data_IF_643680977815
#
_entry.id   IF_643680977815
#
_cell.length_a   1.000
_cell.length_b   1.000
_cell.length_c   1.000
_cell.angle_alpha   90.00
_cell.angle_beta   90.00
_cell.angle_gamma   90.00
#
_symmetry.space_group_name_H-M   'P 1'
#
loop_
_entity.id
_entity.type
_entity.pdbx_description
1 polymer ?
#
# COMPACT_ATOMS: atom_id res chain seq x y z
N UNK A 1 22.26 16.30 0.69
CA UNK A 1 23.20 16.79 -0.72
C UNK A 1 24.77 17.28 -0.65
N UNK A 2 25.63 16.68 -1.61
CA UNK A 2 26.76 17.03 -1.87
C UNK A 2 26.94 18.01 -3.05
N UNK A 3 27.78 19.23 -3.02
CA UNK A 3 27.74 19.97 -4.45
C UNK A 3 26.02 20.20 -5.11
N UNK A 4 25.40 20.04 -4.53
CA UNK A 4 24.30 20.52 -5.09
C UNK A 4 23.59 18.76 -5.63
N UNK A 5 23.87 18.17 -5.67
CA UNK A 5 23.38 16.86 -5.86
C UNK A 5 23.22 15.84 -4.75
N UNK A 6 22.12 15.01 -5.41
CA UNK A 6 21.67 14.20 -4.43
C UNK A 6 22.88 12.83 -4.29
N UNK A 7 23.06 12.07 -2.60
CA UNK A 7 24.14 11.13 -3.01
C UNK A 7 23.68 10.80 -1.89
N UNK A 8 23.79 9.28 -1.63
CA UNK A 8 23.28 8.21 -0.80
C UNK A 8 25.02 8.35 0.19
N UNK A 9 24.53 8.27 1.06
CA UNK A 9 25.78 8.45 2.42
C UNK A 9 25.71 7.52 3.91
N UNK A 10 26.47 6.60 4.30
CA UNK A 10 25.88 6.05 5.12
C UNK A 10 26.52 6.69 6.50
N UNK A 11 25.59 6.55 7.13
CA UNK A 11 25.76 6.81 9.02
C UNK A 11 24.71 8.37 8.58
N UNK A 12 24.69 8.97 10.07
CA UNK A 12 23.82 10.04 10.33
C UNK A 12 24.38 10.86 9.94
N UNK A 13 24.20 12.16 9.38
CA UNK A 13 25.20 13.46 9.09
C UNK A 13 24.16 14.78 9.03
N UNK A 14 25.18 15.70 9.74
CA UNK A 14 24.52 17.26 10.29
C UNK A 14 24.19 17.93 8.88
N UNK A 15 24.29 17.46 7.67
CA UNK A 15 24.19 18.02 6.25
C UNK A 15 22.79 17.96 5.61
N UNK A 16 22.28 19.24 5.15
CA UNK A 16 20.56 19.00 4.71
C UNK A 16 20.71 17.52 3.66
N UNK A 17 20.19 16.98 4.44
CA UNK A 17 19.18 15.36 3.91
C UNK A 17 18.11 15.69 3.36
N UNK A 18 17.84 14.87 2.28
CA UNK A 18 16.29 15.05 1.89
C UNK A 18 15.67 13.64 2.31
N UNK A 19 16.44 12.66 2.81
CA UNK A 19 15.59 11.86 3.67
C UNK A 19 16.71 10.51 4.04
N UNK A 20 16.34 10.50 5.49
CA UNK A 20 17.14 9.63 5.98
C UNK A 20 16.08 7.59 6.09
N UNK A 21 16.98 7.19 6.16
CA UNK A 21 16.76 5.33 5.98
C UNK A 21 17.60 4.51 7.24
N UNK A 22 16.85 3.65 8.08
CA UNK A 22 17.40 2.83 9.29
C UNK A 22 16.53 1.58 8.30
N UNK A 23 17.46 0.14 8.90
CA UNK A 23 16.89 -0.82 8.86
C UNK A 23 17.96 -2.12 9.43
N UNK A 24 17.34 -3.08 9.80
CA UNK A 24 18.03 -3.90 10.33
C UNK A 24 17.06 -5.15 10.35
N UNK A 25 17.63 -5.98 9.69
CA UNK A 25 17.41 -7.55 9.54
C UNK A 25 17.58 -7.89 10.96
N UNK A 26 16.34 -8.67 11.26
CA UNK A 26 16.21 -9.71 12.26
C UNK A 26 15.06 -11.30 12.38
N UNK A 27 15.16 -11.21 10.88
CA UNK A 27 14.55 -12.11 10.41
C UNK A 27 14.52 -13.30 11.59
N UNK A 28 16.35 -13.75 11.11
CA UNK A 28 16.66 -15.42 12.45
C UNK A 28 16.41 -14.99 14.03
N UNK A 29 15.88 -13.58 14.24
CA UNK A 29 15.83 -13.73 15.91
C UNK A 29 14.07 -13.86 16.30
N UNK A 30 13.61 -13.15 15.64
CA UNK A 30 11.96 -12.25 15.61
C UNK A 30 10.90 -12.36 14.68
N UNK A 31 11.64 -12.90 13.26
CA UNK A 31 10.42 -13.16 12.07
C UNK A 31 10.76 -12.01 11.27
N UNK A 32 10.71 -10.53 11.81
CA UNK A 32 10.89 -9.58 11.08
C UNK A 32 12.15 -8.69 11.05
N UNK A 33 12.17 -8.38 9.57
CA UNK A 33 13.15 -6.69 9.73
C UNK A 33 12.24 -5.36 9.94
N UNK A 34 13.30 -4.62 10.15
CA UNK A 34 12.26 -3.36 11.13
C UNK A 34 12.91 -2.56 9.61
N UNK A 35 12.13 -1.62 8.76
CA UNK A 35 12.59 -0.50 8.22
C UNK A 35 12.04 0.52 8.75
N UNK A 36 12.66 1.94 8.90
CA UNK A 36 12.33 3.37 9.53
C UNK A 36 12.76 4.00 8.28
N UNK A 37 11.81 5.29 7.31
CA UNK A 37 12.17 5.83 6.75
C UNK A 37 11.62 7.50 7.03
N UNK A 38 12.05 8.44 7.18
CA UNK A 38 12.16 9.98 7.31
C UNK A 38 12.27 10.82 6.22
N UNK A 39 11.06 11.56 6.01
CA UNK A 39 12.21 12.80 4.62
C UNK A 39 11.57 14.05 5.78
N UNK A 40 12.35 15.22 4.40
CA UNK A 40 12.67 16.49 5.33
C UNK A 40 11.50 17.50 4.72
N UNK A 41 10.89 17.97 5.21
CA UNK A 41 9.72 19.24 4.81
C UNK A 41 10.14 20.40 4.45
N UNK A 42 11.11 20.45 4.36
CA UNK A 42 12.41 21.82 3.37
C UNK A 42 12.45 21.42 1.92
N UNK A 43 12.44 19.69 1.45
CA UNK A 43 12.29 19.39 0.31
C UNK A 43 11.30 19.43 -0.59
N UNK A 44 10.90 19.94 -1.67
CA UNK A 44 9.81 19.63 -2.59
C UNK A 44 9.36 18.06 -2.47
N UNK A 45 8.11 17.82 -2.36
CA UNK A 45 7.39 16.61 -1.87
C UNK A 45 7.57 15.33 -2.80
N UNK A 46 7.34 15.46 -4.37
CA UNK A 46 7.92 14.32 -4.98
C UNK A 46 9.08 13.90 -5.11
N UNK A 47 10.34 15.17 -4.49
CA UNK A 47 11.78 14.77 -4.40
C UNK A 47 11.82 13.56 -3.39
N UNK A 48 11.07 13.76 -2.04
CA UNK A 48 10.61 13.26 -1.18
C UNK A 48 10.40 11.92 -1.08
N UNK A 49 9.34 11.99 -2.20
CA UNK A 49 8.68 10.43 -2.13
C UNK A 49 9.65 9.96 -2.98
N UNK A 50 10.33 10.34 -3.96
CA UNK A 50 11.07 9.80 -4.58
C UNK A 50 12.48 8.90 -3.74
N UNK A 51 13.32 9.73 -3.12
CA UNK A 51 14.13 9.20 -2.14
C UNK A 51 13.87 8.68 -1.07
N UNK A 52 12.42 8.36 -0.62
CA UNK A 52 11.70 6.85 0.16
C UNK A 52 12.43 6.27 -0.42
N UNK A 53 11.06 6.07 -1.81
CA UNK A 53 11.84 4.97 -2.50
C UNK A 53 13.12 4.55 -2.82
N UNK A 54 13.89 5.23 -3.07
CA UNK A 54 15.49 4.91 -2.99
C UNK A 54 16.07 4.49 -1.98
N UNK A 55 15.90 4.91 -0.77
CA UNK A 55 16.75 3.91 0.51
C UNK A 55 15.89 3.28 1.20
N UNK A 56 14.50 2.63 0.87
CA UNK A 56 13.92 1.31 1.08
C UNK A 56 14.89 0.58 -0.16
N UNK A 57 14.89 0.70 -1.39
CA UNK A 57 15.61 -0.44 -2.40
C UNK A 57 17.29 -0.48 -2.30
N UNK A 58 17.55 0.48 -1.55
CA UNK A 58 19.30 0.25 -1.13
C UNK A 58 18.93 -0.51 0.25
N UNK A 59 18.43 -0.17 1.31
CA UNK A 59 17.97 -0.80 2.34
C UNK A 59 17.90 -1.89 2.50
N UNK A 60 17.00 -2.38 1.65
CA UNK A 60 16.43 -3.83 1.71
C UNK A 60 16.94 -4.42 0.43
N UNK A 61 17.42 -4.57 -0.20
CA UNK A 61 18.13 -5.09 -1.26
C UNK A 61 18.50 -6.75 -1.43
N UNK A 62 18.50 -7.06 -0.26
CA UNK A 62 18.88 -8.21 -0.07
C UNK A 62 17.86 -9.45 0.27
N UNK A 63 16.58 -8.92 1.25
CA UNK A 63 15.74 -9.56 1.59
C UNK A 63 14.57 -9.29 0.13
N UNK A 64 14.52 -8.41 -0.31
CA UNK A 64 13.85 -7.97 -1.65
C UNK A 64 14.45 -9.33 -2.75
N UNK A 65 15.66 -9.06 -2.91
CA UNK A 65 16.10 -10.39 -4.00
C UNK A 65 15.41 -11.42 -3.59
N UNK A 66 15.37 -11.76 -2.17
CA UNK A 66 15.00 -13.46 -1.95
C UNK A 66 13.41 -13.35 -1.65
N UNK A 67 12.68 -11.86 -1.86
CA UNK A 67 11.35 -11.85 -1.69
C UNK A 67 10.91 -12.53 -3.29
N UNK A 68 11.60 -11.55 -4.27
CA UNK A 68 10.95 -11.52 -5.43
C UNK A 68 11.31 -13.14 -6.67
N UNK A 69 12.28 -13.55 -5.68
CA UNK A 69 12.52 -15.27 -6.23
C UNK A 69 11.15 -16.38 -5.39
N UNK A 70 10.53 -15.81 -4.44
CA UNK A 70 9.68 -16.79 -3.36
C UNK A 70 8.71 -16.41 -4.22
N UNK A 71 8.09 -15.23 -5.15
CA UNK A 71 6.79 -14.78 -4.79
C UNK A 71 6.63 -14.34 -6.87
N UNK A 72 7.22 -13.64 -7.59
CA UNK A 72 7.28 -13.17 -8.34
C UNK A 72 8.00 -13.77 -9.72
N UNK A 73 9.23 -14.34 -9.70
CA UNK A 73 10.09 -15.13 -10.46
C UNK A 73 9.36 -16.26 -11.36
N UNK A 74 8.36 -16.84 -10.90
CA UNK A 74 7.82 -18.13 -11.27
C UNK A 74 6.37 -17.80 -11.89
N UNK A 75 6.06 -16.31 -11.77
CA UNK A 75 4.31 -16.09 -11.73
C UNK A 75 3.85 -16.86 -13.22
N UNK A 76 4.63 -16.24 -14.20
CA UNK A 76 4.14 -16.46 -15.37
C UNK A 76 4.79 -17.89 -16.20
N UNK A 77 5.38 -18.47 -15.10
CA UNK A 77 5.78 -19.95 -16.05
C UNK A 77 4.48 -20.89 -16.14
N UNK A 78 4.03 -21.34 -17.28
CA UNK A 78 3.10 -22.26 -17.62
C UNK A 78 2.06 -21.55 -18.40
N UNK A 79 1.96 -20.29 -17.92
CA UNK A 79 0.52 -19.13 -17.91
C UNK A 79 0.93 -17.98 -18.92
N UNK A 80 1.88 -18.71 -20.04
CA UNK A 80 1.59 -17.27 -21.14
C UNK A 80 0.70 -16.82 -21.92
N UNK A 81 -0.17 -17.70 -21.99
CA UNK A 81 -1.91 -16.79 -22.36
C UNK A 81 -2.20 -15.97 -21.44
N UNK A 82 -1.99 -16.13 -19.64
CA UNK A 82 -2.47 -15.61 -19.28
C UNK A 82 -2.08 -14.15 -19.01
N UNK A 83 -0.52 -14.43 -19.11
CA UNK A 83 0.21 -13.36 -18.82
C UNK A 83 0.24 -12.08 -19.58
N UNK A 84 0.11 -12.84 -21.04
CA UNK A 84 0.13 -11.80 -22.28
C UNK A 84 -1.00 -10.81 -22.37
N UNK A 85 -2.09 -11.33 -21.72
CA UNK A 85 -3.80 -10.35 -21.26
C UNK A 85 -3.26 -9.50 -20.31
N UNK A 86 -2.78 -9.85 -19.08
CA UNK A 86 -2.40 -9.23 -18.18
C UNK A 86 -1.62 -8.50 -17.92
N UNK A 87 -0.64 -8.67 -19.16
CA UNK A 87 0.59 -7.44 -19.54
C UNK A 87 -0.39 -6.75 -20.30
N UNK A 88 -1.08 -6.72 -21.36
CA UNK A 88 -1.59 -6.01 -22.11
C UNK A 88 -2.82 -4.95 -21.47
N UNK A 89 -3.50 -5.59 -20.11
CA UNK A 89 -4.18 -4.89 -19.55
C UNK A 89 -3.53 -4.08 -18.59
N UNK A 90 -2.61 -4.28 -17.59
CA UNK A 90 -1.69 -3.13 -17.10
C UNK A 90 -0.84 -2.06 -18.08
N UNK A 91 -0.25 -2.62 -19.39
CA UNK A 91 0.44 -1.70 -19.96
C UNK A 91 -0.67 -0.33 -20.20
N UNK A 92 -2.04 -0.40 -20.87
CA UNK A 92 -2.93 0.55 -20.79
C UNK A 92 -3.83 1.23 -19.60
N UNK A 93 -3.43 0.26 -18.03
CA UNK A 93 -3.84 0.82 -17.20
C UNK A 93 -2.59 1.79 -16.50
N UNK A 94 -1.48 1.74 -16.50
CA UNK A 94 0.02 2.48 -16.06
C UNK A 94 -0.19 3.27 -17.59
N UNK A 95 -1.04 3.43 -18.94
CA UNK A 95 -0.58 4.44 -19.95
C UNK A 95 -2.39 5.82 -18.92
N UNK A 96 -2.85 5.27 -18.40
CA UNK A 96 -4.49 5.84 -18.50
C UNK A 96 -4.24 6.51 -16.88
N UNK A 97 -3.18 5.90 -16.15
CA UNK A 97 -3.19 6.82 -14.66
C UNK A 97 -1.70 7.71 -15.26
N UNK A 98 -0.86 7.90 -15.93
CA UNK A 98 -0.02 8.04 -16.79
C UNK A 98 -0.66 9.47 -17.11
N UNK A 99 -1.27 9.69 -17.77
CA UNK A 99 -2.13 10.79 -18.82
C UNK A 99 -2.86 11.02 -17.08
N UNK A 100 -3.62 10.91 -16.45
CA UNK A 100 -4.34 11.61 -15.33
C UNK A 100 -3.05 12.39 -14.38
N UNK A 101 -2.60 11.62 -14.28
CA UNK A 101 -1.20 12.35 -13.33
C UNK A 101 -0.82 13.76 -14.02
N UNK A 102 -0.17 13.67 -15.23
CA UNK A 102 -0.10 14.28 -16.21
C UNK A 102 -1.26 15.71 -16.32
N UNK A 103 -2.16 15.19 -16.34
CA UNK A 103 -3.17 16.59 -16.79
C UNK A 103 -4.00 17.08 -15.33
N UNK A 104 -3.59 16.00 -14.13
CA UNK A 104 -4.07 16.72 -12.89
C UNK A 104 -3.72 17.75 -12.62
N UNK A 105 -4.49 19.02 -12.53
CA UNK A 105 -3.86 20.25 -11.20
C UNK A 105 -3.23 19.87 -10.59
N UNK A 106 -2.17 21.40 -9.96
CA UNK A 106 -1.13 21.14 -8.75
C UNK A 106 -2.19 20.97 -7.19
N UNK A 107 -3.32 21.88 -7.53
CA UNK A 107 -4.07 21.99 -6.33
C UNK A 107 -4.77 20.78 -6.10
N UNK A 108 -5.13 19.42 -7.10
CA UNK A 108 -5.81 18.33 -6.46
C UNK A 108 -4.54 17.16 -6.22
N UNK A 109 -5.03 17.10 -4.65
CA UNK A 109 -4.47 17.01 -3.54
C UNK A 109 -4.14 15.04 -3.49
N UNK A 110 -5.42 14.51 -4.20
CA UNK A 110 -5.54 13.17 -4.14
C UNK A 110 -4.72 12.53 -5.45
N UNK A 111 -4.71 13.21 -6.65
CA UNK A 111 -3.88 13.17 -7.69
C UNK A 111 -2.35 13.61 -7.81
N UNK A 112 -2.11 14.51 -6.54
CA UNK A 112 -0.46 14.80 -5.81
C UNK A 112 -0.28 13.36 -5.05
N UNK A 113 -1.12 12.78 -4.68
CA UNK A 113 -0.32 11.53 -3.76
C UNK A 113 -0.71 10.05 -4.36
N UNK A 114 -1.57 10.34 -5.40
CA UNK A 114 -1.05 8.91 -6.57
C UNK A 114 0.21 9.18 -7.29
N UNK A 115 0.71 10.46 -7.75
CA UNK A 115 1.93 10.86 -8.22
C UNK A 115 2.91 10.65 -7.88
N UNK A 116 2.88 10.67 -6.15
CA UNK A 116 4.26 10.56 -5.35
C UNK A 116 4.55 8.92 -4.64
N UNK A 117 3.04 8.44 -4.87
CA UNK A 117 3.19 7.07 -4.90
C UNK A 117 3.83 6.01 -6.17
N UNK A 118 3.38 6.70 -6.99
CA UNK A 118 4.43 6.23 -8.52
C UNK A 118 6.03 6.60 -8.10
N UNK A 119 6.33 7.76 -8.13
CA UNK A 119 7.78 8.07 -7.93
C UNK A 119 8.21 7.33 -6.56
N UNK A 120 7.95 6.94 -5.30
CA UNK A 120 8.43 6.65 -4.41
C UNK A 120 8.56 4.67 -5.12
N UNK A 121 7.41 4.36 -5.60
CA UNK A 121 7.73 2.89 -6.67
C UNK A 121 8.97 3.03 -7.29
N UNK A 122 9.23 3.95 -7.92
CA UNK A 122 10.02 4.37 -9.31
C UNK A 122 11.48 4.16 -8.52
N UNK A 123 11.60 5.28 -7.28
CA UNK A 123 12.43 5.26 -6.66
C UNK A 123 13.15 4.36 -6.16
N UNK A 124 12.10 3.20 -5.58
CA UNK A 124 12.60 1.96 -4.85
C UNK A 124 13.06 0.68 -6.06
N UNK A 125 12.77 0.77 -6.99
CA UNK A 125 13.10 0.08 -8.46
C UNK A 125 14.62 0.69 -8.46
N UNK A 126 14.64 1.99 -9.07
CA UNK A 126 15.86 2.65 -8.97
C UNK A 126 17.21 2.65 -7.85
N UNK A 127 16.63 2.15 -6.57
CA UNK A 127 17.75 2.25 -5.39
C UNK A 127 18.27 0.82 -5.50
N UNK A 128 16.93 -0.50 -5.86
CA UNK A 128 17.43 -1.78 -5.91
C UNK A 128 18.70 -2.05 -6.87
N UNK A 129 17.92 -1.31 -8.05
CA UNK A 129 18.83 -1.61 -9.27
C UNK A 129 20.13 -0.77 -9.23
N UNK A 130 20.53 0.21 -8.47
CA UNK A 130 21.61 1.32 -8.92
C UNK A 130 21.95 1.92 -9.74
N UNK A 131 20.25 2.20 -9.61
CA UNK A 131 20.13 3.53 -10.94
C UNK A 131 21.08 4.55 -10.51
N UNK A 132 21.31 5.47 -11.35
CA UNK A 132 21.20 7.14 -10.97
C UNK A 132 20.14 7.62 -10.90
N UNK A 133 20.37 8.71 -9.58
CA UNK A 133 19.34 9.20 -9.01
C UNK A 133 18.98 10.61 -10.27
N UNK A 134 17.04 10.01 -10.53
CA UNK A 134 16.60 10.59 -11.59
C UNK A 134 15.38 10.73 -10.92
N UNK A 135 14.64 12.43 -10.87
CA UNK A 135 13.28 12.41 -9.80
C UNK A 135 12.19 12.40 -11.14
N UNK A 136 11.88 10.73 -11.79
CA UNK A 136 11.06 10.52 -12.73
C UNK A 136 9.67 9.57 -12.58
N UNK A 137 8.37 9.47 -12.80
CA UNK A 137 8.23 8.44 -12.59
C UNK A 137 8.65 7.42 -13.67
N UNK A 138 8.70 5.93 -13.67
CA UNK A 138 8.45 4.85 -14.24
C UNK A 138 7.25 4.18 -14.39
N UNK A 139 6.40 4.61 -15.91
CA UNK A 139 5.58 3.73 -15.70
C UNK A 139 5.82 2.37 -16.57
N UNK A 140 6.99 1.21 -16.54
CA UNK A 140 7.26 0.12 -17.13
C UNK A 140 6.96 -0.91 -15.74
N UNK A 141 6.13 -2.05 -16.65
CA UNK A 141 6.15 -3.29 -15.61
C UNK A 141 7.43 -3.71 -15.37
N UNK A 142 7.89 -3.76 -14.26
CA UNK A 142 8.97 -4.23 -13.58
C UNK A 142 8.76 -4.93 -12.17
N UNK A 143 9.42 -6.26 -11.66
CA UNK A 143 9.38 -7.07 -11.08
C UNK A 143 8.64 -6.56 -9.40
N UNK A 144 9.20 -5.42 -9.52
CA UNK A 144 9.12 -4.51 -7.86
C UNK A 144 7.20 -4.50 -8.01
N UNK A 145 6.76 -3.40 -9.41
CA UNK A 145 5.65 -3.08 -9.66
C UNK A 145 4.68 -4.46 -9.56
N UNK A 146 5.29 -5.76 -10.31
CA UNK A 146 4.50 -6.65 -9.75
C UNK A 146 4.06 -7.33 -8.68
N UNK A 147 5.10 -6.60 -7.66
CA UNK A 147 4.65 -7.68 -6.25
C UNK A 147 3.37 -6.96 -5.93
N UNK A 148 3.62 -5.43 -6.04
CA UNK A 148 2.28 -4.75 -6.03
C UNK A 148 0.38 -5.45 -6.73
N UNK A 149 1.13 -5.53 -7.59
CA UNK A 149 -0.14 -6.08 -8.61
C UNK A 149 -0.09 -7.53 -8.06
N UNK A 150 0.56 -8.45 -7.71
CA UNK A 150 0.29 -10.04 -7.35
C UNK A 150 -0.21 -9.81 -6.04
N UNK A 151 0.16 -9.11 -5.29
CA UNK A 151 -0.35 -8.82 -3.75
C UNK A 151 -1.62 -8.19 -3.81
N UNK A 152 -1.71 -7.25 -4.74
CA UNK A 152 -3.49 -7.01 -4.36
C UNK A 152 -4.69 -7.55 -5.58
N UNK A 153 -3.54 -6.91 -6.71
CA UNK A 153 -4.93 -7.15 -7.95
C UNK A 153 -5.53 -8.74 -8.27
N UNK A 154 -4.23 -9.58 -8.08
CA UNK A 154 -4.37 -10.49 -9.23
C UNK A 154 -5.25 -11.76 -8.59
N UNK A 155 -6.05 -11.51 -7.20
CA UNK A 155 -6.96 -12.10 -7.21
C UNK A 155 -7.91 -12.32 -7.79
N UNK A 156 -8.78 -10.90 -8.66
CA UNK A 156 -9.54 -11.01 -9.70
C UNK A 156 -8.79 -10.87 -10.83
N UNK A 157 -7.94 -10.72 -11.65
CA UNK A 157 -7.67 -10.30 -12.74
C UNK A 157 -7.32 -11.87 -12.69
N UNK A 158 -6.57 -12.42 -12.35
CA UNK A 158 -6.43 -14.06 -12.54
C UNK A 158 -8.05 -14.78 -13.26
N UNK A 159 -9.22 -14.53 -12.33
CA UNK A 159 -10.27 -14.68 -12.75
C UNK A 159 -10.90 -14.43 -13.84
N UNK A 160 -10.98 -12.57 -13.98
CA UNK A 160 -11.01 -12.07 -15.52
C UNK A 160 -10.29 -12.71 -16.50
N UNK A 161 -9.28 -12.99 -16.35
CA UNK A 161 -8.29 -13.35 -17.53
C UNK A 161 -8.13 -14.97 -17.43
N UNK A 162 -9.30 -15.52 -16.68
CA UNK A 162 -9.09 -16.82 -17.08
C UNK A 162 -7.67 -17.72 -17.02
N UNK A 163 -7.06 -17.17 -15.85
CA UNK A 163 -5.80 -17.84 -15.21
C UNK A 163 -6.35 -19.45 -15.06
N UNK A 164 -5.24 -20.60 -16.01
CA UNK A 164 -5.79 -21.69 -15.38
C UNK A 164 -5.71 -22.39 -13.67
N UNK A 165 -6.65 -22.73 -12.97
CA UNK A 165 -6.13 -23.32 -11.61
C UNK A 165 -5.06 -23.86 -11.39
N UNK A 166 -4.22 -22.86 -10.74
CA UNK A 166 -2.88 -24.28 -9.98
C UNK A 166 -3.35 -25.25 -9.09
N UNK A 167 -2.77 -26.30 -9.63
CA UNK A 167 -3.04 -27.39 -8.74
C UNK A 167 -2.60 -27.63 -7.60
N UNK A 168 -0.86 -26.89 -7.54
CA UNK A 168 -0.27 -26.87 -6.62
C UNK A 168 -0.69 -25.39 -5.10
N UNK A 169 -1.63 -24.79 -5.51
CA UNK A 169 -1.67 -23.06 -4.97
C UNK A 169 -3.22 -23.11 -4.72
N UNK A 170 -3.61 -23.41 -3.66
CA UNK A 170 -5.40 -23.31 -3.38
C UNK A 170 -5.39 -22.28 -3.34
N UNK A 171 -6.94 -21.89 -3.24
CA UNK A 171 -7.79 -20.58 -2.91
C UNK A 171 -7.34 -19.64 -1.87
N UNK A 172 -6.63 -18.32 -2.55
CA UNK A 172 -6.31 -17.34 -1.77
C UNK A 172 -6.41 -17.74 -0.14
N UNK A 173 -5.68 -17.31 0.97
CA UNK A 173 -5.60 -17.69 2.15
C UNK A 173 -7.07 -16.21 2.83
N UNK A 174 -7.23 -16.34 3.81
CA UNK A 174 -8.27 -15.79 4.49
C UNK A 174 -7.81 -15.30 5.88
N UNK A 175 -7.48 -13.89 6.06
CA UNK A 175 -7.16 -13.43 6.83
C UNK A 175 -8.33 -12.91 7.28
N UNK A 176 -8.20 -12.72 9.36
CA UNK A 176 -8.96 -12.78 10.55
C UNK A 176 -8.74 -11.25 11.44
N UNK A 177 -9.60 -10.45 11.30
CA UNK A 177 -10.04 -9.43 12.16
C UNK A 177 -9.96 -9.32 13.30
N UNK A 178 -10.18 -8.69 14.35
CA UNK A 178 -10.70 -8.12 15.42
C UNK A 178 -10.65 -6.58 15.94
N UNK A 179 -11.90 -6.24 16.25
CA UNK A 179 -12.21 -5.14 17.00
C UNK A 179 -12.59 -5.41 18.46
N UNK A 180 -11.96 -4.92 19.80
CA UNK A 180 -12.28 -5.40 21.01
C UNK A 180 -12.45 -4.36 21.62
N UNK A 181 -13.64 -3.84 22.61
CA UNK A 181 -13.64 -3.43 23.46
C UNK A 181 -13.39 -3.90 24.76
N UNK A 182 -12.67 -3.29 25.34
CA UNK A 182 -12.15 -3.76 26.94
C UNK A 182 -14.18 -3.31 27.82
N UNK A 183 -14.11 -4.14 28.82
CA UNK A 183 -15.19 -3.79 30.02
C UNK A 183 -15.07 -2.72 30.31
N UNK A 184 -16.04 -1.44 30.65
CA UNK A 184 -16.46 -0.57 31.00
C UNK A 184 -16.08 0.21 30.17
N UNK A 185 -14.99 0.33 29.00
CA UNK A 185 -14.19 1.02 27.82
C UNK A 185 -13.24 1.40 28.17
N UNK A 186 -12.54 0.75 28.80
CA UNK A 186 -11.27 1.03 29.57
C UNK A 186 -10.15 1.19 28.88
N UNK A 187 -10.58 0.40 27.42
CA UNK A 187 -9.49 0.51 26.01
C UNK A 187 -10.29 -0.09 25.02
N UNK A 188 -9.61 -0.17 23.90
CA UNK A 188 -9.99 -0.36 22.47
C UNK A 188 -8.79 -1.25 21.54
N UNK A 189 -8.65 -2.06 21.38
CA UNK A 189 -8.09 -3.38 20.63
C UNK A 189 -8.63 -3.34 19.75
N UNK A 190 -7.37 -2.87 18.25
CA UNK A 190 -7.56 -3.76 16.86
C UNK A 190 -6.55 -5.12 16.78
N UNK A 191 -6.88 -5.66 16.15
CA UNK A 191 -5.67 -7.11 15.86
C UNK A 191 -5.93 -7.63 14.54
N UNK A 192 -5.30 -7.86 13.14
CA UNK A 192 -5.23 -8.55 12.52
C UNK A 192 -4.33 -9.98 12.24
N UNK A 193 -4.66 -10.82 11.85
CA UNK A 193 -4.01 -12.40 11.12
C UNK A 193 -4.44 -12.58 9.63
N UNK A 194 -3.17 -12.17 9.15
CA UNK A 194 -2.75 -12.56 7.71
C UNK A 194 -2.86 -14.34 7.64
N UNK A 195 -3.42 -14.54 6.27
CA UNK A 195 -3.41 -15.57 5.89
C UNK A 195 -2.93 -15.57 4.36
N UNK A 196 -1.70 -16.44 4.39
CA UNK A 196 -0.63 -15.91 2.70
C UNK A 196 0.28 -17.33 3.11
N UNK A 197 0.48 -18.12 1.39
CA UNK A 197 1.38 -18.98 1.08
C UNK A 197 2.90 -18.59 2.21
N UNK A 198 3.40 -19.38 2.60
CA UNK A 198 4.59 -19.67 3.34
C UNK A 198 5.84 -19.14 2.73
N UNK A 199 5.26 -18.86 1.27
CA UNK A 199 6.89 -18.12 0.56
C UNK A 199 6.53 -16.38 0.65
N UNK A 200 5.61 -16.26 1.51
CA UNK A 200 5.58 -14.51 1.80
C UNK A 200 6.37 -14.39 3.04
N UNK A 201 6.86 -15.45 3.94
CA UNK A 201 7.10 -14.75 5.35
C UNK A 201 8.42 -14.18 5.39
N UNK A 202 9.11 -13.77 4.27
CA UNK A 202 9.82 -12.46 4.20
C UNK A 202 9.25 -11.45 4.98
N UNK A 203 9.29 -10.95 6.15
CA UNK A 203 8.44 -10.18 6.77
C UNK A 203 9.08 -8.71 7.25
N UNK A 204 8.40 -7.57 6.70
CA UNK A 204 9.08 -5.76 7.03
C UNK A 204 8.30 -5.62 7.91
N UNK A 205 8.73 -4.94 8.82
CA UNK A 205 7.67 -3.52 9.87
C UNK A 205 7.90 -2.28 9.47
N UNK A 206 7.37 -1.86 8.70
CA UNK A 206 7.76 -0.67 8.24
C UNK A 206 7.32 0.68 8.92
N UNK A 207 8.11 1.96 9.19
CA UNK A 207 7.57 3.12 9.83
C UNK A 207 7.88 4.00 8.68
N UNK A 208 7.09 4.91 7.91
CA UNK A 208 7.17 5.97 7.23
C UNK A 208 6.64 7.36 7.86
N UNK A 209 7.67 7.89 7.60
CA UNK A 209 8.10 9.63 8.38
C UNK A 209 7.67 10.80 6.88
N UNK A 210 6.72 11.03 6.64
CA UNK A 210 6.96 11.79 5.44
C UNK A 210 6.85 13.37 5.86
N UNK A 211 7.88 13.92 5.28
CA UNK A 211 7.47 15.59 5.52
C UNK A 211 6.61 16.62 4.90
N UNK A 212 5.50 15.55 4.18
CA UNK A 212 4.70 16.53 4.03
C UNK A 212 3.52 17.30 4.44
N UNK A 213 2.55 18.33 4.06
CA UNK A 213 1.95 19.58 4.55
C UNK A 213 1.11 18.78 5.13
N UNK A 214 0.97 18.36 6.59
CA UNK A 214 0.47 17.78 7.48
C UNK A 214 -1.04 18.72 7.34
N UNK A 215 -1.20 19.73 7.29
CA UNK A 215 -3.22 20.08 7.11
C UNK A 215 -3.67 19.56 5.70
N UNK A 216 -2.86 18.87 4.86
CA UNK A 216 -3.44 17.90 3.76
C UNK A 216 -3.22 16.27 3.75
N UNK A 217 -2.15 16.09 4.26
CA UNK A 217 -1.54 14.55 4.51
C UNK A 217 -1.72 14.06 5.99
N UNK A 218 -2.68 13.94 6.26
CA UNK A 218 -3.44 13.71 8.06
C UNK A 218 -2.38 12.60 8.55
N UNK A 219 -2.17 11.59 7.70
CA UNK A 219 -1.70 10.28 8.02
C UNK A 219 0.21 10.11 6.86
N UNK A 220 0.27 11.13 7.44
CA UNK A 220 2.06 11.61 6.89
C UNK A 220 2.63 10.70 7.66
N UNK A 221 2.83 10.46 8.70
CA UNK A 221 3.47 9.06 9.23
C UNK A 221 2.75 8.05 9.53
N UNK A 222 2.54 6.91 9.58
CA UNK A 222 2.29 5.60 9.47
C UNK A 222 2.96 4.04 9.53
N UNK A 223 2.57 3.09 10.58
CA UNK A 223 3.45 1.67 10.52
C UNK A 223 2.66 1.05 10.28
N UNK A 224 3.34 -0.02 9.45
CA UNK A 224 2.26 -1.05 8.82
C UNK A 224 2.86 -2.60 8.95
N UNK A 225 2.63 -3.66 9.39
CA UNK A 225 3.28 -4.40 8.81
C UNK A 225 3.18 -4.92 6.83
N UNK A 226 4.53 -5.48 6.65
CA UNK A 226 4.83 -5.67 5.51
C UNK A 226 5.73 -6.06 4.77
N UNK A 227 5.88 -6.34 3.57
CA UNK A 227 6.70 -7.10 2.84
C UNK A 227 8.24 -6.66 2.14
N UNK A 228 9.11 -6.89 1.79
CA UNK A 228 10.54 -6.52 1.60
C UNK A 228 9.74 -5.68 -0.16
N UNK A 229 10.14 -4.32 -0.47
CA UNK A 229 9.59 -4.10 -1.65
C UNK A 229 8.07 -3.63 -1.87
N UNK A 230 7.38 -3.70 -0.81
CA UNK A 230 5.90 -3.75 -1.19
C UNK A 230 5.49 -1.90 -0.21
N UNK A 231 5.27 -1.25 -0.87
CA UNK A 231 5.05 0.14 -0.39
C UNK A 231 3.60 0.58 0.79
N UNK A 232 2.60 -0.92 0.23
CA UNK A 232 1.52 -1.15 1.06
C UNK A 232 1.83 -2.26 2.14
N UNK A 233 0.52 -2.67 3.06
CA UNK A 233 0.67 -3.37 3.96
C UNK A 233 0.82 -4.94 3.38
N UNK A 234 -0.52 -5.44 2.46
CA UNK A 234 -0.46 -6.16 1.63
C UNK A 234 -1.04 -7.06 2.98
N UNK A 235 -1.54 -7.31 4.29
CA UNK A 235 -1.99 -7.80 5.36
C UNK A 235 -3.28 -7.62 5.22
N UNK A 236 -4.08 -6.60 5.46
CA UNK A 236 -3.44 -5.12 5.61
C UNK A 236 -3.58 -4.72 7.32
N UNK A 237 -2.96 -4.22 7.65
CA UNK A 237 -2.34 -3.98 9.12
C UNK A 237 -2.13 -2.43 9.55
N UNK A 238 -2.80 -1.48 9.62
CA UNK A 238 -2.06 0.26 9.08
C UNK A 238 -2.08 0.89 10.41
N UNK A 239 -1.54 1.48 10.93
CA UNK A 239 -1.49 2.76 12.15
C UNK A 239 -1.09 4.11 11.29
N UNK A 240 -1.68 5.59 11.81
CA UNK A 240 -1.76 6.24 11.05
C UNK A 240 -1.48 7.66 12.15
N UNK A 241 -0.56 8.00 12.29
CA UNK A 241 -0.24 9.88 12.57
C UNK A 241 -1.99 10.72 12.36
N UNK A 242 -2.69 10.44 11.84
CA UNK A 242 -3.94 10.70 12.21
C UNK A 242 -4.73 10.59 13.37
N UNK A 243 -4.04 9.68 13.80
CA UNK A 243 -5.33 8.90 14.74
C UNK A 243 -5.44 7.52 14.16
N UNK A 244 -5.89 7.48 13.49
CA UNK A 244 -6.84 6.22 12.28
C UNK A 244 -5.72 4.66 12.75
N UNK A 245 -6.44 3.73 12.48
CA UNK A 245 -5.81 2.48 12.28
C UNK A 245 -7.03 2.08 11.26
N UNK A 246 -6.11 0.91 10.57
CA UNK A 246 -7.22 0.14 9.59
C UNK A 246 -6.72 -1.23 9.17
N UNK A 247 -7.62 -2.24 9.15
CA UNK A 247 -7.72 -3.46 8.99
C UNK A 247 -8.57 -3.72 8.12
N UNK A 248 -7.94 -5.08 7.29
CA UNK A 248 -9.18 -5.15 6.20
C UNK A 248 -9.13 -7.48 6.37
N UNK A 249 -9.82 -7.40 5.61
CA UNK A 249 -10.26 -9.00 5.21
C UNK A 249 -10.52 -9.18 3.87
N UNK A 250 -9.94 -10.08 3.18
CA UNK A 250 -10.38 -10.38 1.48
C UNK A 250 -11.52 -11.20 1.62
N UNK A 251 -12.53 -10.51 0.66
CA UNK A 251 -14.20 -10.85 0.70
C UNK A 251 -14.01 -11.95 -0.82
N UNK A 252 -14.47 -12.41 -1.25
CA UNK A 252 -14.71 -13.78 -2.29
C UNK A 252 -15.97 -13.32 -3.13
N UNK A 253 -15.37 -12.53 -4.53
CA UNK A 253 -16.48 -12.35 -5.27
C UNK A 253 -17.20 -13.62 -6.24
N UNK A 254 -18.53 -14.04 -5.49
CA UNK A 254 -18.50 -15.40 -6.68
C UNK A 254 -19.14 -15.15 -7.72
N UNK A 255 -19.89 -14.11 -8.00
CA UNK A 255 -20.22 -14.08 -9.20
C UNK A 255 -19.74 -13.47 -10.51
N UNK A 256 -19.16 -14.64 -11.37
CA UNK A 256 -17.81 -14.01 -12.23
C UNK A 256 -18.59 -12.87 -13.17
N UNK A 257 -19.61 -12.55 -13.31
CA UNK A 257 -19.82 -11.84 -14.26
C UNK A 257 -19.45 -10.49 -13.79
N UNK A 258 -19.79 -9.82 -12.37
CA UNK A 258 -19.04 -8.44 -11.71
C UNK A 258 -17.64 -8.54 -12.46
N UNK A 259 -16.76 -9.55 -13.22
CA UNK A 259 -15.09 -8.96 -13.44
C UNK A 259 -15.44 -8.09 -14.59
N UNK A 260 -15.95 -8.29 -15.19
CA UNK A 260 -16.75 -7.69 -16.61
C UNK A 260 -16.94 -6.24 -16.38
N UNK A 261 -16.74 -5.34 -14.93
CA UNK A 261 -16.87 -3.76 -14.45
C UNK A 261 -15.51 -3.34 -14.13
N UNK A 262 -14.14 -4.14 -14.16
CA UNK A 262 -13.30 -4.16 -13.77
C UNK A 262 -12.75 -3.87 -15.58
N UNK A 263 -12.04 -2.64 -15.41
CA UNK A 263 -11.81 -1.38 -16.49
C UNK A 263 -10.63 -1.16 -15.99
N UNK A 264 -10.25 -0.47 -17.82
CA UNK A 264 -8.79 0.11 -17.90
C UNK A 264 -8.75 1.40 -17.27
N UNK A 265 -10.18 2.28 -17.73
CA UNK A 265 -9.97 3.57 -17.42
C UNK A 265 -11.26 3.78 -16.09
N UNK A 266 -10.93 5.33 -15.56
CA UNK A 266 -11.65 5.37 -14.21
C UNK A 266 -11.65 4.41 -13.38
N UNK A 267 -9.97 4.19 -13.48
CA UNK A 267 -10.30 2.63 -11.93
C UNK A 267 -8.80 2.75 -11.54
N UNK A 268 -8.51 3.34 -9.99
CA UNK A 268 -7.07 2.90 -9.93
C UNK A 268 -7.31 1.89 -8.78
N UNK A 269 -5.76 1.22 -8.94
CA UNK A 269 -5.77 0.05 -8.22
C UNK A 269 -5.77 0.19 -6.75
N UNK A 270 -6.44 -1.30 -6.23
CA UNK A 270 -6.64 -1.25 -4.61
C UNK A 270 -5.57 -0.59 -4.35
N UNK A 271 -4.53 -1.20 -3.95
CA UNK A 271 -3.24 -1.11 -3.13
C UNK A 271 -2.79 0.20 -3.70
N UNK A 272 -2.89 1.46 -4.57
CA UNK A 272 -2.81 2.88 -4.61
C UNK A 272 -4.23 3.13 -3.64
N UNK A 273 -5.64 3.33 -3.77
CA UNK A 273 -6.06 3.92 -3.03
C UNK A 273 -6.19 3.39 -1.44
N UNK A 274 -5.31 2.84 -1.43
CA UNK A 274 -5.05 2.00 -0.09
C UNK A 274 -4.31 3.01 0.56
N UNK A 275 -3.32 3.69 -0.28
CA UNK A 275 -1.90 4.19 0.59
C UNK A 275 -2.37 5.89 0.51
N UNK A 276 -3.43 6.16 -0.76
CA UNK A 276 -3.78 7.46 -0.95
C UNK A 276 -4.95 7.62 0.55
N UNK A 277 -5.93 6.83 0.67
CA UNK A 277 -6.43 7.03 1.64
C UNK A 277 -6.18 7.27 3.26
N UNK A 278 -5.06 5.93 3.66
CA UNK A 278 -4.26 6.17 4.61
C UNK A 278 -3.79 7.36 5.03
N UNK A 279 -2.53 8.45 3.58
CA UNK A 279 -1.74 9.66 3.92
C UNK A 279 -3.08 10.67 3.79
N UNK A 280 -4.32 10.90 3.70
CA UNK A 280 -5.34 11.69 3.47
C UNK A 280 -5.83 12.00 3.91
N UNK A 281 -6.72 10.96 5.12
CA UNK A 281 -7.93 10.77 5.71
C UNK A 281 -7.69 11.72 7.24
N UNK A 282 -8.45 12.19 7.46
CA UNK A 282 -8.79 12.97 9.08
C UNK A 282 -9.81 12.10 10.07
N UNK A 283 -10.58 11.29 9.42
CA UNK A 283 -11.50 10.83 10.14
C UNK A 283 -11.64 9.56 9.51
N UNK A 284 -12.46 8.40 9.87
CA UNK A 284 -12.58 7.28 9.66
C UNK A 284 -13.68 6.88 8.53
N UNK A 285 -14.60 8.21 8.47
CA UNK A 285 -15.84 8.31 7.23
C UNK A 285 -14.93 8.98 6.21
N UNK A 286 -14.02 9.88 6.16
CA UNK A 286 -13.31 10.53 5.48
C UNK A 286 -12.30 9.72 4.58
N UNK A 287 -11.44 8.51 5.23
CA UNK A 287 -10.68 7.12 4.81
C UNK A 287 -11.65 6.56 3.71
N UNK A 288 -12.99 6.16 3.82
CA UNK A 288 -13.90 5.74 2.95
C UNK A 288 -14.39 6.61 1.91
N UNK A 289 -14.51 7.46 2.27
CA UNK A 289 -14.77 8.42 1.22
C UNK A 289 -13.71 8.70 0.66
N UNK A 290 -12.37 8.85 0.29
CA UNK A 290 -11.52 8.67 -0.25
C UNK A 290 -10.98 7.88 -1.28
N UNK A 291 -11.19 6.38 -0.12
CA UNK A 291 -10.74 5.15 -0.79
C UNK A 291 -11.91 4.60 -1.50
N UNK A 292 -12.90 5.00 -1.86
CA UNK A 292 -14.26 5.04 -2.93
C UNK A 292 -14.29 5.40 -3.90
N UNK A 293 -13.44 6.30 -4.29
CA UNK A 293 -13.30 7.08 -5.60
C UNK A 293 -12.23 5.90 -6.44
N UNK A 294 -12.49 5.95 -8.07
CA UNK A 294 -12.07 4.95 -8.90
C UNK A 294 -11.80 3.83 -8.57
N UNK A 295 -12.80 3.12 -7.76
CA UNK A 295 -13.11 1.93 -7.48
C UNK A 295 -12.20 0.60 -8.19
N UNK A 296 -11.65 -0.07 -8.49
CA UNK A 296 -11.14 -1.14 -9.53
C UNK A 296 -12.17 -2.41 -9.57
N UNK A 297 -12.39 -2.95 -8.42
CA UNK A 297 -13.05 -3.61 -8.32
C UNK A 297 -12.48 -5.15 -8.31
N UNK A 298 -11.30 -4.65 -7.90
CA UNK A 298 -9.68 -5.72 -7.29
C UNK A 298 -9.67 -5.44 -6.04
N UNK A 299 -8.80 -6.15 -5.28
CA UNK A 299 -8.45 -6.60 -4.04
C UNK A 299 -9.82 -5.96 -3.33
N UNK A 300 -10.78 -6.75 -3.46
CA UNK A 300 -11.75 -6.88 -3.01
C UNK A 300 -11.84 -7.16 -1.76
N UNK A 301 -12.39 -6.18 -0.33
CA UNK A 301 -11.82 -6.58 0.92
C UNK A 301 -13.31 -5.87 1.83
N UNK A 302 -13.49 -6.43 2.93
CA UNK A 302 -14.31 -5.56 4.19
C UNK A 302 -12.78 -4.99 4.94
N UNK A 303 -12.58 -3.59 4.73
CA UNK A 303 -12.31 -2.63 5.53
C UNK A 303 -13.01 -2.25 6.89
N UNK A 304 -11.99 -2.03 7.83
CA UNK A 304 -12.17 -2.28 8.71
C UNK A 304 -11.80 -0.40 9.63
N UNK A 305 -11.89 0.29 9.49
CA UNK A 305 -11.24 1.63 9.65
C UNK A 305 -11.50 2.00 11.70
N UNK A 306 -10.83 2.47 12.18
CA UNK A 306 -10.73 2.81 13.80
C UNK A 306 -10.17 4.12 13.92
N UNK A 307 -11.35 4.84 14.34
CA UNK A 307 -10.82 6.71 14.95
C UNK A 307 -10.36 6.58 16.66
N UNK A 308 -8.96 6.61 16.73
CA UNK A 308 -8.73 6.70 18.14
C UNK A 308 -9.06 7.78 18.54
N UNK A 309 -9.31 8.87 18.07
CA UNK A 309 -9.62 10.40 18.10
C UNK A 309 -10.61 10.52 18.58
N UNK A 310 -11.86 9.47 18.56
CA UNK A 310 -13.40 9.23 19.13
C UNK A 310 -13.30 8.28 20.37
N UNK A 311 -12.24 7.18 20.75
CA UNK A 311 -12.42 7.22 21.85
C UNK A 311 -11.73 7.41 22.98
N UNK A 312 -12.62 7.76 24.27
CA UNK A 312 -11.44 8.13 25.21
C UNK A 312 -12.15 7.05 26.70
N UNK A 313 -10.95 6.63 26.87
CA UNK A 313 -11.14 5.80 28.35
C UNK A 313 -11.94 5.61 29.25
N UNK A 314 -12.68 4.34 29.09
CA UNK A 314 -13.98 5.31 30.70
C UNK A 314 -15.21 5.58 29.81
N UNK A 315 -15.44 6.61 29.17
CA UNK A 315 -16.51 6.95 27.98
C UNK A 315 -16.83 6.79 27.42
N UNK A 316 -18.83 6.88 27.19
CA UNK A 316 -19.33 6.27 26.19
C UNK A 316 -18.44 6.74 24.92
N UNK A 317 -18.99 5.54 23.75
CA UNK A 317 -18.38 5.66 22.34
C UNK A 317 -19.52 6.98 21.71
N UNK A 318 -18.10 7.37 20.85
CA UNK A 318 -18.56 8.35 20.03
C UNK A 318 -19.06 8.28 18.65
N UNK A 319 -20.32 8.32 17.89
CA UNK A 319 -20.34 8.27 16.30
C UNK A 319 -18.70 8.78 15.41
N UNK A 320 -18.48 7.98 13.94
CA UNK A 320 -17.20 7.96 13.15
C UNK A 320 -15.97 6.77 14.34
N UNK A 321 -16.29 6.49 15.67
CA UNK A 321 -15.24 5.48 16.08
C UNK A 321 -15.03 4.87 15.19
N UNK A 322 -15.61 4.07 14.32
CA UNK A 322 -15.78 2.48 13.58
C UNK A 322 -16.71 2.63 12.27
N UNK A 323 -15.60 2.39 11.48
CA UNK A 323 -16.59 2.93 10.13
C UNK A 323 -16.19 0.86 9.29
N UNK A 324 -16.94 0.60 8.76
CA UNK A 324 -17.13 -1.11 7.75
C UNK A 324 -17.12 -0.16 6.49
N UNK A 325 -16.45 -0.41 5.50
CA UNK A 325 -16.47 -0.30 4.22
C UNK A 325 -16.59 -1.95 3.55
N UNK A 326 -17.21 -2.15 3.14
CA UNK A 326 -17.02 -3.39 1.90
C UNK A 326 -16.69 -2.80 0.00
N UNK A 327 -16.03 -3.56 -0.23
CA UNK A 327 -16.00 -3.75 -1.93
C UNK A 327 -16.40 -4.92 -2.52
N UNK A 328 -16.78 -4.35 -3.84
CA UNK A 328 -16.69 -5.99 -5.04
C UNK A 328 -16.79 -4.89 -6.23
N UNK A 329 -16.90 -5.51 -7.65
CA UNK A 329 -16.61 -4.79 -8.61
C UNK A 329 -18.06 -3.82 -9.01
N UNK A 330 -17.38 -2.42 -9.28
CA UNK A 330 -18.65 -1.80 -9.14
C UNK A 330 -19.68 -1.11 -8.07
N UNK A 331 -19.14 -1.46 -7.20
CA UNK A 331 -20.00 -1.03 -5.87
C UNK A 331 -19.32 -0.64 -5.08
N UNK A 332 -19.29 0.47 -3.67
CA UNK A 332 -18.69 0.18 -2.36
C UNK A 332 -19.47 0.66 -1.59
N UNK A 333 -20.14 0.15 -0.37
CA UNK A 333 -20.77 0.53 0.55
C UNK A 333 -20.03 0.68 1.64
N UNK A 334 -20.43 1.21 2.56
CA UNK A 334 -19.32 1.77 3.96
C UNK A 334 -20.97 2.29 4.83
N UNK A 335 -20.16 1.63 6.09
CA UNK A 335 -21.33 2.53 7.18
C UNK A 335 -20.47 2.67 8.57
N UNK A 336 -21.20 3.86 9.33
CA UNK A 336 -20.87 3.76 11.21
C UNK A 336 -21.38 2.99 11.56
N UNK A 337 -20.69 1.90 12.48
CA UNK A 337 -21.10 0.59 12.92
C UNK A 337 -20.78 1.09 14.55
N UNK A 338 -20.27 2.22 15.04
CA UNK A 338 -19.99 2.32 16.44
C UNK A 338 -21.40 1.78 17.40
N UNK A 339 -21.97 2.13 16.78
CA UNK A 339 -23.50 1.64 17.88
C UNK A 339 -23.63 0.32 17.56
N UNK A 340 -23.48 -0.56 16.59
CA UNK A 340 -24.25 -2.16 16.38
C UNK A 340 -23.83 -2.99 17.33
#
# INVERSE_FOLDING_TARGET
MLDGKPQIIPGFDCRKMIAVGRYKNSINTTGWSYLEIETKSEFDPDIQAYSAGVLEGILTKDVLALHLENTINDYCIGYKGYCKKLGGYLKQKMGWIQEQIENAPKEDVYWQAVKRIFLQLTGLWHGYKGKQFNVSISYDIHPIMMLHIKGAETYELEKKFNRTKDPYHGDNGKCSGLVKLAPNNADLFISQVTMLGFENLLRVLKLYKFGYDQSKFHGHTYTFSSYPGLLYSGDDFILMSSGLAAIETTMGVFKPELYDKIQVKDQLPGWVRTIVANQLADSAKNWCEIYEKFNSGTYNNQWVVLDYNKFSPGKELQDGLLYVLEQMPGLIDYQDMTCV
#
